data_IF_747149030990
#
_entry.id   IF_747149030990
#
_cell.length_a   1.000
_cell.length_b   1.000
_cell.length_c   1.000
_cell.angle_alpha   90.00
_cell.angle_beta   90.00
_cell.angle_gamma   90.00
#
_symmetry.space_group_name_H-M   'P 1'
#
loop_
_entity.id
_entity.type
_entity.pdbx_description
1 polymer ?
#
# COMPACT_ATOMS: atom_id res chain seq x y z
N UNK A 1 41.94 16.15 27.33
CA UNK A 1 40.58 16.71 26.67
C UNK A 1 40.49 15.91 25.67
N UNK A 2 39.83 14.99 24.74
CA UNK A 2 38.07 15.17 24.62
C UNK A 2 37.91 16.18 23.64
N UNK A 3 37.47 16.19 22.69
CA UNK A 3 36.73 14.28 22.09
C UNK A 3 36.79 14.37 20.57
N UNK A 4 36.77 13.37 19.94
CA UNK A 4 35.86 12.97 18.83
C UNK A 4 36.08 13.82 17.22
N UNK A 5 37.12 12.98 17.02
CA UNK A 5 36.90 12.31 15.07
C UNK A 5 35.68 11.83 15.04
N UNK A 6 34.69 11.98 14.67
CA UNK A 6 33.56 11.73 13.88
C UNK A 6 32.45 12.97 13.71
N UNK A 7 32.20 13.13 12.20
CA UNK A 7 31.22 12.14 11.31
C UNK A 7 31.59 13.04 9.65
N UNK A 8 32.46 12.37 9.05
CA UNK A 8 32.50 12.22 7.59
C UNK A 8 30.70 11.68 7.42
N UNK A 9 29.57 12.69 7.48
CA UNK A 9 28.50 12.21 6.89
C UNK A 9 28.52 12.27 5.47
N UNK A 10 29.50 10.99 5.09
CA UNK A 10 28.99 10.85 3.74
C UNK A 10 27.52 10.55 3.42
N UNK A 11 27.17 11.70 3.03
CA UNK A 11 25.88 11.54 2.22
C UNK A 11 25.40 10.90 0.78
N UNK A 12 25.32 9.43 1.24
CA UNK A 12 25.58 8.70 0.23
C UNK A 12 24.20 8.88 0.23
N UNK A 13 23.10 9.93 0.02
CA UNK A 13 22.29 10.29 -0.42
C UNK A 13 21.68 10.23 -2.31
N UNK A 14 22.09 8.93 -2.47
CA UNK A 14 21.11 8.94 -3.85
C UNK A 14 19.92 8.92 -3.87
N UNK A 15 19.55 10.55 -3.53
CA UNK A 15 18.08 10.94 -3.34
C UNK A 15 16.93 9.99 -4.32
N UNK A 16 16.13 9.12 -4.04
CA UNK A 16 15.44 8.84 -5.23
C UNK A 16 14.88 9.78 -5.95
N UNK A 17 14.67 10.23 -6.61
CA UNK A 17 13.53 10.76 -7.70
C UNK A 17 12.46 9.85 -7.65
N UNK A 18 11.04 10.63 -6.94
CA UNK A 18 9.96 9.56 -6.82
C UNK A 18 9.05 10.62 -7.40
N UNK A 19 9.82 11.76 -8.66
CA UNK A 19 8.64 12.89 -9.34
C UNK A 19 7.50 12.07 -10.21
N UNK A 20 7.90 10.73 -10.75
CA UNK A 20 7.12 9.93 -11.72
C UNK A 20 6.34 9.67 -10.63
N UNK A 21 6.27 9.00 -9.57
CA UNK A 21 5.45 8.83 -8.42
C UNK A 21 4.16 10.08 -8.16
N UNK A 22 4.99 11.11 -7.02
CA UNK A 22 3.95 12.18 -6.90
C UNK A 22 4.93 13.01 -6.88
N UNK A 23 4.53 14.49 -7.44
CA UNK A 23 5.11 15.46 -7.68
C UNK A 23 6.08 16.35 -6.56
N UNK A 24 5.67 16.20 -5.20
CA UNK A 24 5.98 16.71 -4.25
C UNK A 24 5.02 16.23 -2.59
N UNK A 25 5.60 16.34 -1.26
CA UNK A 25 4.53 15.60 -0.71
C UNK A 25 3.18 15.96 -0.32
N UNK A 26 3.04 17.54 -1.12
CA UNK A 26 1.58 18.52 -1.29
C UNK A 26 0.79 17.73 -2.14
N UNK A 27 1.29 16.68 -3.42
CA UNK A 27 0.76 16.27 -4.46
C UNK A 27 -0.70 15.62 -4.13
N UNK A 28 -1.49 16.39 -4.50
CA UNK A 28 -3.14 16.20 -3.78
C UNK A 28 -3.34 14.19 -4.28
N UNK A 29 -2.74 14.10 -5.57
CA UNK A 29 -2.98 13.05 -5.65
C UNK A 29 -2.64 11.22 -4.71
N UNK A 30 -1.10 11.97 -3.77
CA UNK A 30 -1.61 10.93 -2.88
C UNK A 30 -2.86 10.57 -1.22
N UNK A 31 -2.94 11.71 -1.82
CA UNK A 31 -4.64 11.93 -0.82
C UNK A 31 -5.55 11.40 -1.40
N UNK A 32 -5.64 11.46 -2.57
CA UNK A 32 -6.54 10.38 -3.73
C UNK A 32 -6.21 9.03 -3.72
N UNK A 33 -5.27 8.93 -3.71
CA UNK A 33 -4.76 6.98 -4.23
C UNK A 33 -4.90 6.41 -2.55
N UNK A 34 -4.83 7.15 -1.68
CA UNK A 34 -4.71 6.58 -0.34
C UNK A 34 -6.16 6.56 0.02
N UNK A 35 -7.00 7.49 -0.38
CA UNK A 35 -8.66 7.43 0.04
C UNK A 35 -9.47 6.17 -0.79
N UNK A 36 -8.78 6.02 -2.17
CA UNK A 36 -8.84 5.20 -2.81
C UNK A 36 -8.89 3.58 -2.78
N UNK A 37 -7.36 2.99 -2.27
CA UNK A 37 -7.28 1.97 -1.78
C UNK A 37 -7.82 1.73 -0.50
N UNK A 38 -8.28 3.17 0.40
CA UNK A 38 -8.70 2.54 1.69
C UNK A 38 -10.37 2.37 1.68
N UNK A 39 -10.57 2.85 0.70
CA UNK A 39 -12.59 2.66 0.03
C UNK A 39 -12.71 1.21 -0.38
N UNK A 40 -11.88 0.91 -1.07
CA UNK A 40 -11.45 -0.42 -1.98
C UNK A 40 -11.11 -1.26 -0.76
N UNK A 41 -10.51 -1.19 -0.05
CA UNK A 41 -9.83 -2.29 0.93
C UNK A 41 -11.25 -2.53 2.24
N UNK A 42 -12.24 -1.74 2.10
CA UNK A 42 -13.25 -1.50 2.72
C UNK A 42 -14.20 -2.16 2.00
N UNK A 43 -14.52 -2.07 0.98
CA UNK A 43 -15.54 -2.82 -0.18
C UNK A 43 -15.25 -4.47 -0.31
N UNK A 44 -13.88 -4.59 -0.06
CA UNK A 44 -13.27 -6.10 -0.59
C UNK A 44 -14.04 -6.80 1.38
N UNK A 45 -13.64 -6.12 2.09
CA UNK A 45 -13.69 -6.49 3.55
C UNK A 45 -15.48 -7.25 3.46
N UNK A 46 -16.07 -5.98 3.17
CA UNK A 46 -17.56 -6.00 2.97
C UNK A 46 -18.26 -7.00 2.38
N UNK A 47 -17.31 -7.49 1.17
CA UNK A 47 -17.81 -8.49 0.07
C UNK A 47 -17.26 -9.72 0.75
N UNK A 48 -16.33 -10.09 1.22
CA UNK A 48 -16.07 -11.33 1.41
C UNK A 48 -15.66 -11.64 3.14
N UNK A 49 -15.47 -11.00 3.95
CA UNK A 49 -15.20 -11.02 5.74
C UNK A 49 -16.78 -12.38 5.73
N UNK A 50 -16.65 -13.38 6.25
CA UNK A 50 -17.22 -14.27 7.04
C UNK A 50 -18.15 -15.29 5.85
N UNK A 51 -17.89 -15.25 4.66
CA UNK A 51 -18.27 -15.93 3.55
C UNK A 51 -17.04 -17.07 3.42
N UNK A 52 -15.49 -16.33 3.36
CA UNK A 52 -14.72 -17.61 3.24
C UNK A 52 -14.72 -19.33 3.82
N UNK A 53 -14.87 -19.27 5.32
CA UNK A 53 -14.99 -20.19 5.97
C UNK A 53 -16.09 -20.02 6.41
N UNK A 54 -16.97 -20.83 5.45
CA UNK A 54 -18.35 -20.79 5.45
C UNK A 54 -18.94 -22.47 5.02
N UNK A 55 -19.88 -22.98 5.06
CA UNK A 55 -20.38 -24.11 4.46
C UNK A 55 -20.75 -24.31 3.38
N UNK A 56 -20.85 -23.21 3.15
CA UNK A 56 -21.92 -22.68 1.42
C UNK A 56 -20.87 -21.90 0.78
N UNK A 57 -19.39 -22.06 0.85
CA UNK A 57 -18.29 -21.44 0.00
C UNK A 57 -18.40 -22.53 -0.83
N UNK A 58 -18.95 -21.61 -2.63
CA UNK A 58 -19.00 -22.28 -3.47
C UNK A 58 -17.36 -21.13 -4.49
N UNK A 59 -17.35 -22.12 -4.93
CA UNK A 59 -15.72 -22.12 -6.08
C UNK A 59 -15.36 -20.96 -6.90
N UNK A 60 -16.55 -20.00 -7.19
CA UNK A 60 -17.04 -18.44 -8.03
C UNK A 60 -16.67 -17.36 -6.69
N UNK A 61 -17.20 -17.68 -5.84
CA UNK A 61 -16.94 -16.94 -4.37
C UNK A 61 -15.61 -16.60 -4.14
N UNK A 62 -15.09 -18.41 -4.10
CA UNK A 62 -13.67 -17.93 -3.61
C UNK A 62 -12.65 -17.51 -4.90
N UNK A 63 -12.90 -17.97 -6.14
CA UNK A 63 -12.05 -17.32 -7.49
C UNK A 63 -12.03 -15.62 -7.18
N UNK A 64 -13.58 -15.13 -7.31
CA UNK A 64 -13.95 -13.66 -7.01
C UNK A 64 -12.34 -13.07 -5.80
N UNK A 65 -13.00 -13.65 -4.78
CA UNK A 65 -11.92 -13.08 -3.44
C UNK A 65 -10.23 -13.34 -3.21
N UNK A 66 -10.17 -14.26 -4.05
CA UNK A 66 -8.42 -13.84 -5.10
C UNK A 66 -8.53 -13.20 -5.90
N UNK A 67 -8.86 -12.92 -7.21
CA UNK A 67 -8.48 -11.83 -7.94
C UNK A 67 -9.13 -10.46 -7.32
N UNK A 68 -9.74 -9.96 -6.87
CA UNK A 68 -10.09 -8.72 -6.10
C UNK A 68 -8.97 -8.50 -5.03
N UNK A 69 -8.59 -9.38 -4.10
CA UNK A 69 -7.52 -9.47 -3.34
C UNK A 69 -5.91 -8.98 -4.02
N UNK A 70 -5.65 -9.58 -5.48
CA UNK A 70 -4.51 -9.68 -5.85
C UNK A 70 -4.80 -8.29 -6.73
N UNK A 71 -5.79 -7.64 -7.01
CA UNK A 71 -5.86 -6.37 -7.60
C UNK A 71 -5.76 -5.60 -6.80
N UNK A 72 -5.78 -5.64 -5.29
CA UNK A 72 -5.54 -4.53 -4.40
C UNK A 72 -4.11 -4.31 -3.63
N UNK A 73 -3.27 -5.46 -4.21
CA UNK A 73 -1.79 -5.99 -3.83
C UNK A 73 -0.85 -5.38 -4.78
N UNK A 74 -1.11 -5.68 -6.02
CA UNK A 74 -0.33 -4.96 -7.22
C UNK A 74 -1.47 -4.49 -8.33
#
# INVERSE_FOLDING_TARGET
MQEIIDNQIATDTTNWDLTDLYKNLEDPQIKADVDQITNDAKAFEKNYRNKIDSEDLDANTLYGAVSELESLSE
#
